data_IF_979076770661
#
_entry.id   IF_979076770661
#
_cell.length_a   1.000
_cell.length_b   1.000
_cell.length_c   1.000
_cell.angle_alpha   90.00
_cell.angle_beta   90.00
_cell.angle_gamma   90.00
#
_symmetry.space_group_name_H-M   'P 1'
#
loop_
_entity.id
_entity.type
_entity.pdbx_description
1 polymer ?
#
# COMPACT_ATOMS: atom_id res chain seq x y z
N UNK A 1 15.55 0.74 38.68
CA UNK A 1 16.68 1.18 39.72
C UNK A 1 17.47 1.90 38.09
N UNK A 2 17.61 3.02 38.37
CA UNK A 2 18.56 4.29 37.84
C UNK A 2 18.74 4.09 36.40
N UNK A 3 17.87 5.21 35.86
CA UNK A 3 18.25 7.03 35.61
C UNK A 3 19.48 6.74 34.09
N UNK A 4 18.94 7.77 33.44
CA UNK A 4 20.02 8.37 32.59
C UNK A 4 20.78 7.60 31.26
N UNK A 5 20.51 7.77 29.82
CA UNK A 5 21.04 8.94 29.38
C UNK A 5 19.99 9.60 28.58
N UNK A 6 19.96 10.84 29.33
CA UNK A 6 19.22 12.21 28.80
C UNK A 6 19.96 13.00 27.80
N UNK A 7 18.57 13.71 27.27
CA UNK A 7 18.92 14.92 26.36
C UNK A 7 19.38 14.96 24.72
N UNK A 8 18.06 15.15 24.00
CA UNK A 8 18.45 16.28 22.94
C UNK A 8 16.99 16.22 22.86
N UNK A 9 16.03 17.27 22.52
CA UNK A 9 14.65 17.66 22.74
C UNK A 9 13.96 17.70 23.72
N UNK A 10 14.26 19.27 24.33
CA UNK A 10 13.38 19.89 24.78
C UNK A 10 12.73 21.18 23.54
N UNK A 11 11.51 20.99 23.50
CA UNK A 11 10.98 22.79 22.99
C UNK A 11 9.40 22.20 22.19
N UNK A 12 8.96 22.25 22.02
CA UNK A 12 6.86 22.82 21.63
C UNK A 12 7.37 22.65 20.27
N UNK A 13 6.05 22.98 19.62
CA UNK A 13 5.59 22.41 18.24
C UNK A 13 6.68 23.50 17.33
N UNK A 14 7.62 22.51 16.96
CA UNK A 14 8.53 23.14 15.39
C UNK A 14 8.18 22.31 14.42
N UNK A 15 8.08 23.25 13.05
CA UNK A 15 7.89 23.18 11.60
C UNK A 15 8.30 21.34 11.23
N UNK A 16 8.56 21.55 9.50
CA UNK A 16 8.18 20.30 9.22
C UNK A 16 10.08 20.20 9.52
N UNK A 17 10.60 19.11 9.50
CA UNK A 17 12.22 18.40 9.39
C UNK A 17 12.09 17.75 7.98
N UNK A 18 12.23 18.93 7.07
CA UNK A 18 12.44 18.69 5.39
C UNK A 18 13.65 18.34 5.86
N UNK A 19 14.56 17.97 6.36
CA UNK A 19 16.17 18.11 6.30
C UNK A 19 16.66 16.60 5.96
N UNK A 20 16.02 15.61 6.76
CA UNK A 20 16.32 14.08 6.57
C UNK A 20 15.44 12.92 5.17
N UNK A 21 14.84 13.86 4.42
CA UNK A 21 14.17 13.11 3.28
C UNK A 21 15.03 13.05 2.16
N UNK A 22 15.76 11.67 1.85
CA UNK A 22 16.76 11.55 0.74
C UNK A 22 16.23 11.81 -0.96
N UNK A 23 14.79 12.18 -0.97
CA UNK A 23 14.42 13.00 -2.26
C UNK A 23 14.47 14.10 -1.88
N UNK A 24 14.10 14.94 -1.18
CA UNK A 24 14.79 16.18 -0.99
C UNK A 24 15.62 16.85 -0.69
N UNK A 25 16.75 15.69 -0.54
CA UNK A 25 18.15 15.82 -0.31
C UNK A 25 18.63 15.73 -1.67
N UNK A 26 18.74 15.09 -2.53
CA UNK A 26 18.80 14.95 -4.35
C UNK A 26 18.55 15.80 -4.87
N UNK A 27 16.89 15.99 -5.18
CA UNK A 27 16.49 16.84 -5.95
C UNK A 27 15.31 17.69 -4.80
N UNK A 28 15.49 18.72 -5.58
CA UNK A 28 14.94 20.42 -5.32
C UNK A 28 13.53 20.40 -5.19
N UNK A 29 12.44 21.10 -4.47
CA UNK A 29 11.20 21.12 -4.68
C UNK A 29 11.31 21.89 -5.97
N UNK A 30 12.06 23.27 -6.73
CA UNK A 30 12.01 23.41 -7.63
C UNK A 30 12.12 22.81 -8.60
N UNK A 31 12.67 21.69 -8.63
CA UNK A 31 12.82 20.41 -9.47
C UNK A 31 11.73 19.65 -10.30
N UNK A 32 11.36 19.02 -8.88
CA UNK A 32 10.00 18.20 -8.45
C UNK A 32 8.90 18.77 -9.32
N UNK A 33 8.82 20.81 -8.80
CA UNK A 33 7.65 21.21 -9.52
C UNK A 33 7.88 21.87 -10.84
N UNK A 34 9.16 22.39 -11.15
CA UNK A 34 9.51 22.23 -12.88
C UNK A 34 8.82 21.29 -13.25
N UNK A 35 9.14 19.98 -13.02
CA UNK A 35 8.57 18.80 -13.94
C UNK A 35 7.28 18.01 -13.22
N UNK A 36 6.48 18.68 -12.82
CA UNK A 36 4.89 18.38 -12.70
C UNK A 36 4.89 17.08 -11.68
N UNK A 37 5.59 17.13 -10.62
CA UNK A 37 5.93 16.07 -9.21
C UNK A 37 4.78 16.38 -8.34
N UNK A 38 5.35 17.86 -7.98
CA UNK A 38 4.51 17.95 -6.57
C UNK A 38 2.49 19.01 -7.52
N UNK A 39 2.65 19.70 -8.11
CA UNK A 39 1.37 20.80 -8.79
C UNK A 39 0.95 20.21 -10.35
N UNK A 40 0.17 20.45 -10.27
CA UNK A 40 -0.77 20.34 -11.61
C UNK A 40 -0.92 21.57 -11.81
N UNK A 41 -0.99 21.59 -13.48
CA UNK A 41 -2.00 23.11 -13.47
C UNK A 41 -3.41 23.31 -13.21
N UNK A 42 -4.04 24.35 -13.21
CA UNK A 42 -5.44 24.30 -12.56
C UNK A 42 -6.55 23.85 -13.41
N UNK A 43 -6.12 23.69 -15.16
CA UNK A 43 -6.82 23.28 -16.14
C UNK A 43 -6.68 21.87 -16.21
N UNK A 44 -6.34 21.41 -15.00
CA UNK A 44 -6.28 19.62 -14.70
C UNK A 44 -7.11 19.19 -14.01
N UNK A 45 -8.36 20.10 -13.15
CA UNK A 45 -9.78 20.22 -12.22
C UNK A 45 -10.38 20.80 -12.42
N UNK A 46 -11.51 20.67 -12.13
CA UNK A 46 -11.98 19.32 -11.21
C UNK A 46 -11.87 18.46 -12.00
N UNK A 47 -11.55 16.61 -11.54
CA UNK A 47 -11.60 15.36 -11.56
C UNK A 47 -13.05 15.11 -11.48
N UNK A 48 -13.82 14.69 -12.33
CA UNK A 48 -15.29 15.03 -12.39
C UNK A 48 -15.60 13.33 -11.62
N UNK A 49 -14.87 13.04 -10.71
CA UNK A 49 -14.55 11.25 -10.28
C UNK A 49 -16.21 10.45 -10.31
N UNK A 50 -17.78 10.78 -10.27
CA UNK A 50 -18.58 10.04 -11.39
C UNK A 50 -18.69 9.89 -12.05
N UNK A 51 -18.38 10.65 -12.92
CA UNK A 51 -18.96 10.56 -14.74
C UNK A 51 -17.25 9.78 -15.60
N UNK A 52 -16.04 9.97 -14.48
CA UNK A 52 -14.64 9.48 -15.07
C UNK A 52 -14.70 7.46 -14.21
N UNK A 53 -16.10 7.41 -14.03
CA UNK A 53 -16.69 6.03 -13.55
C UNK A 53 -17.46 5.58 -13.45
N UNK A 54 -18.33 6.57 -14.15
CA UNK A 54 -19.84 5.54 -14.80
C UNK A 54 -19.59 4.78 -15.73
N UNK A 55 -20.45 4.08 -16.00
CA UNK A 55 -20.90 3.03 -16.81
C UNK A 55 -20.07 3.05 -18.18
N UNK A 56 -19.46 2.35 -19.35
CA UNK A 56 -19.27 2.30 -20.39
C UNK A 56 -19.62 1.06 -20.45
N UNK A 57 -19.48 0.97 -22.03
CA UNK A 57 -19.83 -0.43 -22.50
C UNK A 57 -19.11 -1.79 -22.49
N UNK A 58 -17.52 -0.71 -22.21
CA UNK A 58 -16.40 -1.70 -22.35
C UNK A 58 -16.40 -2.32 -20.49
N UNK A 59 -16.82 -1.59 -19.97
CA UNK A 59 -16.71 -1.25 -18.68
C UNK A 59 -17.29 -2.86 -17.83
N UNK A 60 -19.00 -2.83 -18.95
CA UNK A 60 -19.25 -4.38 -18.42
C UNK A 60 -18.78 -5.00 -18.40
N UNK A 61 -17.64 -5.08 -18.42
CA UNK A 61 -16.35 -6.45 -18.14
C UNK A 61 -15.23 -6.32 -16.75
N UNK A 62 -15.77 -5.14 -15.87
CA UNK A 62 -15.54 -5.30 -14.56
C UNK A 62 -16.18 -5.58 -13.54
N UNK A 63 -15.24 -5.56 -12.41
CA UNK A 63 -15.78 -6.11 -11.07
C UNK A 63 -17.44 -5.46 -10.83
N UNK A 64 -18.28 -4.34 -10.97
CA UNK A 64 -19.27 -3.81 -10.34
C UNK A 64 -20.12 -4.62 -11.27
N UNK A 65 -20.19 -5.10 -12.23
CA UNK A 65 -21.05 -6.21 -13.43
C UNK A 65 -21.18 -7.73 -13.00
N UNK A 66 -19.35 -7.96 -12.82
CA UNK A 66 -19.18 -9.42 -12.07
C UNK A 66 -20.03 -9.52 -10.75
N UNK A 67 -20.01 -8.63 -9.87
CA UNK A 67 -20.89 -8.33 -8.08
C UNK A 67 -22.75 -8.47 -8.49
N UNK A 68 -22.68 -7.95 -9.36
CA UNK A 68 -24.13 -7.98 -9.75
C UNK A 68 -24.51 -9.13 -10.36
N UNK A 69 -23.72 -9.94 -10.99
CA UNK A 69 -24.18 -10.96 -11.86
C UNK A 69 -24.36 -12.32 -10.94
N UNK A 70 -23.36 -12.11 -9.97
CA UNK A 70 -23.18 -13.21 -9.21
C UNK A 70 -24.21 -12.81 -7.86
N UNK A 71 -24.70 -11.98 -8.10
CA UNK A 71 -26.06 -11.53 -6.95
C UNK A 71 -25.46 -10.82 -5.47
N UNK A 72 -24.01 -10.53 -5.42
CA UNK A 72 -23.69 -10.22 -4.28
C UNK A 72 -24.09 -8.45 -4.37
N UNK A 73 -24.73 -7.46 -4.95
CA UNK A 73 -25.00 -6.05 -5.04
C UNK A 73 -26.32 -6.36 -5.96
N UNK A 74 -27.44 -5.54 -5.26
CA UNK A 74 -28.83 -5.66 -6.36
C UNK A 74 -28.45 -4.74 -7.82
N UNK A 75 -27.65 -3.46 -6.99
CA UNK A 75 -27.33 -2.66 -8.24
C UNK A 75 -26.22 -2.68 -8.78
N UNK A 76 -25.76 -1.88 -10.07
CA UNK A 76 -24.45 -2.09 -10.00
C UNK A 76 -23.78 -0.57 -9.40
N UNK A 77 -23.14 -0.98 -7.85
CA UNK A 77 -22.15 -0.24 -7.09
C UNK A 77 -21.00 0.03 -7.43
N UNK A 78 -20.38 1.41 -7.87
CA UNK A 78 -18.51 1.53 -7.91
C UNK A 78 -18.06 1.49 -7.04
N UNK A 79 -18.88 1.02 -5.65
CA UNK A 79 -18.18 0.92 -4.25
C UNK A 79 -17.97 -0.93 -4.29
N UNK A 80 -16.81 -1.44 -3.95
CA UNK A 80 -17.09 -2.85 -3.48
C UNK A 80 -17.66 -2.86 -2.39
N UNK A 81 -18.55 -3.88 -2.14
CA UNK A 81 -19.26 -4.16 -0.73
C UNK A 81 -18.40 -4.04 0.79
N UNK A 82 -17.15 -4.17 0.73
CA UNK A 82 -15.99 -3.92 1.66
C UNK A 82 -15.96 -3.13 1.96
N UNK A 83 -16.24 -1.99 1.33
CA UNK A 83 -15.98 -0.45 1.39
C UNK A 83 -17.25 0.01 1.96
N UNK A 84 -17.93 -0.84 2.08
CA UNK A 84 -19.57 0.06 2.33
C UNK A 84 -19.60 0.79 3.35
N UNK A 85 -20.83 1.90 3.55
CA UNK A 85 -20.61 2.63 4.84
C UNK A 85 -20.62 2.42 6.03
N UNK A 86 -21.83 1.29 6.30
CA UNK A 86 -21.69 0.77 7.31
C UNK A 86 -20.96 -0.03 7.97
N UNK A 87 -19.66 -0.31 7.49
CA UNK A 87 -18.32 -1.04 7.61
C UNK A 87 -17.45 0.00 8.71
N UNK A 88 -17.93 1.68 8.30
CA UNK A 88 -16.78 2.19 8.88
C UNK A 88 -17.64 3.13 10.65
N UNK A 89 -16.58 2.65 11.17
CA UNK A 89 -16.68 2.98 12.94
C UNK A 89 -16.88 4.58 13.07
N UNK A 90 -17.87 5.08 13.54
CA UNK A 90 -18.22 6.42 13.73
C UNK A 90 -18.11 7.05 12.67
N UNK A 91 -18.02 6.77 10.93
CA UNK A 91 -18.52 7.62 10.12
C UNK A 91 -19.76 8.18 10.16
N UNK A 92 -19.79 9.66 9.69
CA UNK A 92 -21.27 9.30 9.35
C UNK A 92 -20.97 9.74 7.71
N UNK A 93 -22.88 10.34 6.73
CA UNK A 93 -22.92 10.14 5.50
C UNK A 93 -21.99 10.98 5.03
N UNK A 94 -21.67 12.13 5.65
CA UNK A 94 -20.94 13.19 5.55
C UNK A 94 -19.79 13.03 4.70
N UNK A 95 -19.04 12.45 6.02
CA UNK A 95 -17.53 12.25 5.95
C UNK A 95 -17.16 11.03 4.89
N UNK A 96 -18.44 10.04 4.45
CA UNK A 96 -18.54 8.92 3.91
C UNK A 96 -18.41 9.45 2.38
N UNK A 97 -18.90 10.43 2.21
CA UNK A 97 -18.98 11.33 0.94
C UNK A 97 -17.73 11.32 0.35
N UNK A 98 -16.71 11.96 1.67
CA UNK A 98 -15.42 12.34 1.05
C UNK A 98 -14.73 11.77 0.96
N UNK A 99 -14.79 10.08 1.08
CA UNK A 99 -14.20 8.78 0.92
C UNK A 99 -14.15 8.30 -0.33
N UNK A 100 -15.77 8.87 -1.11
CA UNK A 100 -16.33 8.07 -2.26
C UNK A 100 -15.20 8.37 -3.16
N UNK A 101 -14.36 8.78 -3.65
CA UNK A 101 -13.38 9.20 -4.69
C UNK A 101 -12.24 8.03 -4.41
N UNK A 102 -11.77 7.89 -3.24
CA UNK A 102 -10.55 7.14 -2.90
C UNK A 102 -11.22 5.45 -2.93
N UNK A 103 -12.51 5.69 -2.07
CA UNK A 103 -13.39 4.14 -2.29
C UNK A 103 -13.74 3.72 -3.89
N UNK A 104 -13.83 4.14 -4.75
CA UNK A 104 -14.16 4.08 -6.17
C UNK A 104 -12.72 3.65 -6.51
N UNK A 105 -11.79 4.12 -6.26
CA UNK A 105 -10.64 3.75 -7.29
C UNK A 105 -10.10 2.51 -6.16
N UNK A 106 -10.07 2.48 -4.90
CA UNK A 106 -9.99 1.09 -4.01
C UNK A 106 -10.35 0.09 -4.81
N UNK A 107 -12.11 0.66 -4.72
CA UNK A 107 -12.83 -0.78 -5.45
C UNK A 107 -12.35 -1.34 -6.87
N UNK A 108 -11.92 -0.41 -7.72
CA UNK A 108 -12.06 -0.82 -8.73
C UNK A 108 -10.45 -1.23 -9.01
N UNK A 109 -9.65 -1.01 -8.17
CA UNK A 109 -8.43 -1.53 -7.85
C UNK A 109 -8.68 -3.57 -7.85
N UNK A 110 -9.44 -3.70 -6.34
CA UNK A 110 -9.74 -4.52 -5.86
C UNK A 110 -10.80 -5.32 -6.44
N UNK A 111 -11.10 -4.80 -7.62
CA UNK A 111 -12.11 -5.67 -8.54
C UNK A 111 -11.37 -5.79 -9.91
N UNK A 112 -10.12 -5.75 -10.31
CA UNK A 112 -9.03 -5.82 -11.35
C UNK A 112 -9.29 -7.88 -11.99
N UNK A 113 -9.80 -7.94 -12.40
CA UNK A 113 -9.31 -9.66 -12.49
C UNK A 113 -7.99 -10.06 -12.47
N UNK A 114 -6.96 -9.43 -12.74
CA UNK A 114 -5.67 -9.17 -12.54
C UNK A 114 -5.04 -9.31 -11.62
N UNK A 115 -6.29 -8.60 -10.29
CA UNK A 115 -5.76 -9.05 -8.85
C UNK A 115 -6.03 -10.26 -7.94
N UNK A 116 -7.30 -10.82 -8.32
CA UNK A 116 -7.72 -12.03 -7.71
C UNK A 116 -6.87 -13.33 -8.05
N UNK A 117 -5.93 -13.76 -8.62
CA UNK A 117 -4.93 -14.64 -8.89
C UNK A 117 -4.20 -14.63 -7.55
N UNK A 118 -3.75 -13.02 -7.38
CA UNK A 118 -2.91 -13.24 -6.32
C UNK A 118 -3.88 -12.96 -4.97
N UNK A 119 -4.81 -12.82 -4.92
CA UNK A 119 -5.87 -12.97 -3.41
C UNK A 119 -5.85 -14.37 -3.19
N UNK A 120 -6.46 -15.40 -4.18
CA UNK A 120 -6.48 -16.64 -4.70
C UNK A 120 -5.51 -17.49 -4.10
N UNK A 121 -4.01 -16.91 -4.71
CA UNK A 121 -2.96 -17.90 -4.04
C UNK A 121 -2.81 -18.19 -2.55
N UNK A 122 -2.75 -16.71 -2.04
CA UNK A 122 -2.62 -17.17 -0.14
C UNK A 122 -3.93 -17.50 0.41
N UNK A 123 -5.02 -17.84 -0.37
CA UNK A 123 -6.27 -18.00 0.18
C UNK A 123 -6.30 -19.54 -0.26
N UNK A 124 -5.55 -20.16 -1.48
CA UNK A 124 -5.90 -21.35 -1.22
C UNK A 124 -4.74 -22.19 -0.68
N UNK A 125 -5.48 -23.48 0.56
CA UNK A 125 -4.87 -24.25 0.68
C UNK A 125 -4.66 -25.69 0.59
N UNK A 126 -3.56 -26.41 0.82
CA UNK A 126 -2.31 -26.09 1.83
C UNK A 126 -1.80 -24.79 1.13
N UNK A 127 -0.96 -24.28 2.02
CA UNK A 127 0.28 -23.28 1.43
C UNK A 127 1.44 -24.00 1.44
N UNK A 128 2.80 -23.34 0.49
CA UNK A 128 4.17 -23.87 0.56
C UNK A 128 4.32 -23.64 1.77
N UNK A 129 4.91 -25.01 2.68
CA UNK A 129 6.10 -24.23 3.69
C UNK A 129 7.41 -23.76 3.20
N UNK A 130 7.94 -22.84 3.77
CA UNK A 130 9.12 -21.89 3.45
C UNK A 130 10.19 -22.80 4.57
N UNK A 131 11.48 -23.27 3.41
CA UNK A 131 13.07 -24.48 3.90
C UNK A 131 13.72 -23.01 4.13
N UNK A 132 13.37 -22.52 5.29
CA UNK A 132 14.43 -21.73 6.08
C UNK A 132 14.35 -21.75 7.31
N UNK A 133 14.74 -22.84 7.88
CA UNK A 133 15.01 -23.03 9.28
C UNK A 133 15.42 -22.05 10.03
N UNK A 134 16.27 -21.05 9.73
CA UNK A 134 17.15 -20.35 10.60
C UNK A 134 15.65 -19.02 10.42
N UNK A 135 15.01 -18.40 9.67
CA UNK A 135 13.68 -17.73 9.66
C UNK A 135 12.45 -17.92 10.64
N UNK A 136 12.49 -19.51 10.46
CA UNK A 136 10.99 -19.97 10.99
C UNK A 136 11.44 -20.01 12.63
N UNK A 137 13.11 -20.34 13.36
CA UNK A 137 13.20 -19.87 14.37
C UNK A 137 13.57 -19.18 14.81
N UNK A 138 13.75 -17.65 14.28
CA UNK A 138 13.48 -16.09 14.46
C UNK A 138 12.27 -16.20 15.17
N UNK A 139 10.92 -16.52 14.31
CA UNK A 139 9.88 -16.21 14.05
C UNK A 139 8.98 -16.90 14.99
N UNK A 140 9.76 -17.92 15.51
CA UNK A 140 8.96 -18.81 16.71
C UNK A 140 7.56 -19.50 16.40
N UNK A 141 7.24 -19.94 15.15
CA UNK A 141 6.59 -20.77 13.89
C UNK A 141 6.64 -20.83 12.86
N UNK A 142 6.00 -21.93 12.26
CA UNK A 142 5.75 -22.30 11.12
C UNK A 142 5.87 -21.14 10.03
N UNK A 143 6.71 -21.57 8.67
CA UNK A 143 6.05 -19.72 7.75
C UNK A 143 6.12 -20.48 6.48
N UNK A 144 5.31 -19.73 5.96
CA UNK A 144 5.10 -20.65 3.99
C UNK A 144 5.15 -19.65 3.02
N UNK A 145 5.32 -19.77 1.67
CA UNK A 145 5.30 -18.98 0.67
C UNK A 145 3.93 -19.14 -0.11
N UNK A 146 3.41 -18.63 -0.83
CA UNK A 146 2.31 -19.11 -2.41
C UNK A 146 2.81 -18.04 -3.66
N UNK A 147 2.26 -18.35 -4.81
CA UNK A 147 2.24 -17.96 -6.02
C UNK A 147 1.01 -17.23 -6.55
N UNK A 148 0.90 -16.84 -7.41
CA UNK A 148 -0.27 -16.43 -8.17
C UNK A 148 -1.13 -18.08 -8.53
N UNK A 149 -2.54 -17.87 -8.26
CA UNK A 149 -3.44 -18.97 -9.32
C UNK A 149 -3.73 -18.54 -10.77
N UNK A 150 -3.45 -19.56 -11.08
CA UNK A 150 -3.99 -19.27 -12.96
C UNK A 150 -5.92 -19.44 -12.45
N UNK A 151 -6.92 -18.25 -12.95
CA UNK A 151 -8.64 -18.62 -12.69
C UNK A 151 -8.60 -18.93 -13.87
N UNK A 152 -9.85 -19.54 -14.12
CA UNK A 152 -10.60 -19.75 -14.50
C UNK A 152 -12.03 -19.18 -14.26
N UNK A 153 -13.26 -19.17 -15.20
CA UNK A 153 -14.19 -18.53 -14.69
C UNK A 153 -14.88 -19.28 -13.20
N UNK A 154 -14.45 -20.42 -12.50
CA UNK A 154 -15.10 -20.67 -11.91
C UNK A 154 -14.27 -20.46 -10.39
N UNK A 155 -13.17 -20.32 -10.56
CA UNK A 155 -12.49 -19.90 -9.28
C UNK A 155 -12.34 -18.41 -9.04
N UNK A 156 -12.54 -17.88 -10.47
CA UNK A 156 -12.76 -16.05 -10.24
C UNK A 156 -14.04 -16.10 -9.42
N UNK A 157 -15.11 -16.62 -9.95
CA UNK A 157 -16.42 -16.49 -9.54
C UNK A 157 -15.90 -16.73 -7.55
N UNK A 158 -15.48 -18.32 -7.50
CA UNK A 158 -15.54 -18.67 -6.20
C UNK A 158 -14.36 -17.20 -5.19
N UNK A 159 -13.46 -17.28 -5.96
CA UNK A 159 -12.66 -16.03 -4.56
C UNK A 159 -13.61 -14.53 -4.44
N UNK A 160 -14.25 -14.22 -5.63
CA UNK A 160 -15.05 -12.78 -4.93
C UNK A 160 -16.14 -13.49 -4.28
N UNK A 161 -16.90 -14.31 -3.92
CA UNK A 161 -17.74 -14.86 -3.24
C UNK A 161 -17.09 -14.87 -1.87
N UNK A 162 -16.33 -15.27 -1.67
CA UNK A 162 -14.96 -15.53 -0.36
C UNK A 162 -14.92 -14.32 -0.16
N UNK A 163 -14.44 -12.72 -0.94
CA UNK A 163 -14.18 -11.76 -0.24
C UNK A 163 -15.22 -11.52 -0.01
N UNK A 164 -16.51 -11.36 -0.87
CA UNK A 164 -17.86 -10.83 -0.20
C UNK A 164 -18.14 -11.42 1.06
N UNK A 165 -18.00 -12.96 0.89
CA UNK A 165 -18.38 -13.37 2.41
C UNK A 165 -17.41 -12.62 3.82
N UNK A 166 -16.40 -12.31 3.04
CA UNK A 166 -15.37 -12.11 4.67
C UNK A 166 -15.59 -10.30 4.86
N UNK A 167 -16.44 -9.53 3.86
CA UNK A 167 -16.68 -7.96 4.26
C UNK A 167 -17.33 -7.95 5.78
N UNK A 168 -18.10 -8.70 6.59
CA UNK A 168 -19.08 -8.66 7.58
C UNK A 168 -17.63 -8.90 8.95
N UNK A 169 -17.02 -9.14 8.50
CA UNK A 169 -15.84 -9.07 9.95
C UNK A 169 -14.24 -8.28 9.51
N UNK A 170 -14.42 -7.11 8.86
CA UNK A 170 -13.93 -6.01 8.90
C UNK A 170 -14.27 -4.95 9.06
N UNK A 171 -13.86 -4.42 9.68
CA UNK A 171 -14.32 -2.85 10.03
C UNK A 171 -13.35 -2.12 9.72
N UNK A 172 -13.35 -0.74 9.17
CA UNK A 172 -12.63 0.16 9.06
C UNK A 172 -13.40 1.44 10.41
N UNK A 173 -11.90 2.31 10.68
CA UNK A 173 -11.79 3.31 11.47
C UNK A 173 -10.67 4.88 11.27
N UNK A 174 -10.90 5.21 11.57
CA UNK A 174 -10.02 6.69 11.42
C UNK A 174 -9.30 6.80 12.75
N UNK A 175 -8.10 7.14 13.13
CA UNK A 175 -7.48 7.25 14.67
C UNK A 175 -6.53 8.01 14.48
N UNK A 176 -6.14 9.29 15.55
CA UNK A 176 -4.76 9.63 15.41
C UNK A 176 -3.63 8.55 15.71
N UNK A 177 -2.41 8.62 15.39
CA UNK A 177 -1.26 7.76 15.38
C UNK A 177 -1.01 8.50 15.96
N UNK A 178 -0.07 8.08 17.20
CA UNK A 178 0.07 8.81 18.46
C UNK A 178 1.72 8.23 18.29
N UNK A 179 2.74 9.13 18.23
CA UNK A 179 4.58 8.84 18.16
C UNK A 179 4.57 7.52 19.01
N UNK A 180 3.96 7.63 20.09
CA UNK A 180 4.48 6.23 21.03
C UNK A 180 3.82 4.98 20.60
N UNK A 181 2.76 5.28 20.16
CA UNK A 181 1.79 3.73 19.23
C UNK A 181 2.60 3.16 18.26
N UNK A 182 3.12 3.99 17.13
CA UNK A 182 3.07 3.71 15.79
C UNK A 182 4.17 4.48 15.23
N UNK A 183 5.00 3.95 14.06
CA UNK A 183 5.91 4.66 13.65
C UNK A 183 5.27 5.81 12.26
N UNK A 184 6.39 6.45 13.06
CA UNK A 184 5.87 8.49 12.53
C UNK A 184 5.15 8.45 11.02
N UNK A 185 5.92 7.56 10.34
CA UNK A 185 5.28 7.58 8.53
C UNK A 185 4.52 6.30 8.60
N UNK A 186 3.28 5.71 9.17
CA UNK A 186 2.98 4.60 9.28
C UNK A 186 0.99 5.07 9.07
N UNK A 187 0.86 4.92 7.57
CA UNK A 187 -0.83 5.58 7.04
C UNK A 187 -2.15 4.64 7.47
N UNK A 188 -1.84 2.90 7.44
CA UNK A 188 -2.82 2.18 7.29
C UNK A 188 -2.68 1.00 8.65
N UNK A 189 -3.22 0.52 9.65
CA UNK A 189 -2.53 -0.61 10.56
C UNK A 189 -4.01 -1.61 10.18
N UNK A 190 -3.45 -2.92 10.04
CA UNK A 190 -4.29 -4.12 10.38
C UNK A 190 -4.16 -4.79 11.32
N UNK A 191 -4.95 -4.65 12.74
CA UNK A 191 -5.31 -5.58 13.77
C UNK A 191 -6.22 -6.22 14.04
N UNK A 192 -6.54 -7.31 15.25
CA UNK A 192 -7.71 -8.41 15.37
C UNK A 192 -8.30 -7.42 15.98
N UNK A 193 -9.82 -7.51 15.76
CA UNK A 193 -10.54 -7.08 16.73
C UNK A 193 -11.09 -6.84 18.07
N UNK A 194 -11.41 -6.34 19.38
CA UNK A 194 -11.36 -6.57 20.30
C UNK A 194 -12.35 -7.64 20.49
N UNK A 195 -12.24 -8.56 21.45
CA UNK A 195 -13.73 -9.54 21.95
C UNK A 195 -14.72 -8.70 21.99
N UNK A 196 -14.45 -8.25 22.78
CA UNK A 196 -15.99 -6.87 23.27
C UNK A 196 -16.47 -5.66 22.09
N UNK A 197 -15.97 -6.07 20.83
CA UNK A 197 -16.88 -4.99 19.66
C UNK A 197 -17.65 -5.67 19.46
N UNK A 198 -19.14 -5.17 19.77
CA UNK A 198 -20.13 -5.63 20.15
C UNK A 198 -21.07 -6.46 18.62
N UNK A 199 -20.37 -7.14 17.70
CA UNK A 199 -21.04 -7.45 16.57
C UNK A 199 -19.80 -9.01 16.77
N UNK A 200 -20.82 -9.98 17.11
CA UNK A 200 -21.31 -11.33 17.56
C UNK A 200 -19.92 -12.01 18.38
N UNK A 201 -20.35 -13.14 19.23
CA UNK A 201 -18.96 -13.68 19.96
C UNK A 201 -18.43 -14.78 19.04
N UNK A 202 -17.11 -14.81 18.80
CA UNK A 202 -16.55 -15.92 18.68
C UNK A 202 -15.60 -15.98 17.00
N UNK A 203 -16.19 -14.73 16.11
CA UNK A 203 -15.29 -14.32 15.09
C UNK A 203 -13.72 -13.65 15.35
N UNK A 204 -12.98 -14.49 14.00
CA UNK A 204 -11.50 -13.39 13.86
C UNK A 204 -12.08 -12.75 12.82
N UNK A 205 -12.34 -11.43 13.58
CA UNK A 205 -12.26 -10.09 12.66
C UNK A 205 -11.22 -9.15 12.81
N UNK A 206 -10.94 -8.35 11.66
CA UNK A 206 -10.07 -7.77 11.38
C UNK A 206 -10.41 -5.87 11.74
N UNK A 207 -9.64 -5.04 12.23
CA UNK A 207 -10.03 -3.92 11.99
C UNK A 207 -8.54 -2.88 11.90
N UNK A 208 -8.96 -2.16 10.51
CA UNK A 208 -8.14 -1.60 9.43
C UNK A 208 -8.35 0.10 10.23
N UNK A 209 -7.33 0.60 10.57
CA UNK A 209 -7.53 1.58 11.59
C UNK A 209 -6.25 2.94 10.22
N UNK A 210 -7.12 4.10 9.72
CA UNK A 210 -5.82 4.44 8.95
C UNK A 210 -5.90 6.09 10.07
N UNK A 211 -4.32 6.21 9.71
CA UNK A 211 -4.36 7.87 9.92
C UNK A 211 -5.57 8.92 9.95
N UNK A 212 -5.92 9.48 11.26
CA UNK A 212 -6.98 10.38 10.87
C UNK A 212 -6.71 11.71 10.44
N UNK A 213 -5.04 11.97 9.63
CA UNK A 213 -5.01 12.83 9.48
C UNK A 213 -5.48 13.08 7.56
N UNK A 214 -5.53 11.74 7.20
CA UNK A 214 -5.80 11.71 6.16
C UNK A 214 -7.24 11.99 5.93
N UNK A 215 -8.52 11.34 7.14
CA UNK A 215 -9.95 12.30 7.22
C UNK A 215 -9.63 14.11 7.31
N UNK A 216 -8.88 14.66 7.97
CA UNK A 216 -8.51 15.83 8.60
C UNK A 216 -7.82 16.52 6.75
N UNK A 217 -7.89 16.09 6.12
CA UNK A 217 -7.48 16.19 4.72
C UNK A 217 -8.54 16.33 3.63
N UNK A 218 -9.08 15.27 4.19
CA UNK A 218 -10.21 14.93 2.94
C UNK A 218 -11.49 16.30 3.29
N UNK A 219 -11.52 16.48 4.55
CA UNK A 219 -12.62 17.44 5.59
C UNK A 219 -12.20 18.95 5.13
N UNK A 220 -10.93 19.31 4.12
CA UNK A 220 -10.00 20.16 4.50
C UNK A 220 -9.48 21.16 6.11
N UNK A 221 -9.55 20.05 6.91
CA UNK A 221 -9.22 20.37 8.46
C UNK A 221 -7.81 20.68 8.41
N UNK A 222 -7.33 19.54 7.53
CA UNK A 222 -5.62 19.92 7.29
C UNK A 222 -5.41 20.37 6.03
N UNK A 223 -4.35 21.29 5.80
CA UNK A 223 -3.87 21.92 4.38
C UNK A 223 -2.57 21.51 4.14
N UNK A 224 -2.39 20.97 3.39
CA UNK A 224 -0.77 20.63 2.93
C UNK A 224 -0.08 21.74 2.79
N UNK A 225 -0.20 22.80 2.94
CA UNK A 225 -0.03 24.92 2.66
C UNK A 225 0.42 24.69 4.30
N UNK A 226 -0.09 24.10 5.42
CA UNK A 226 0.13 24.42 6.76
C UNK A 226 0.95 23.33 7.19
N UNK A 227 1.57 22.36 6.71
CA UNK A 227 2.82 21.65 7.04
C UNK A 227 3.66 21.37 5.90
N UNK A 228 3.92 22.16 4.92
CA UNK A 228 5.12 22.33 4.15
C UNK A 228 5.67 23.26 4.74
N UNK A 229 7.00 23.59 4.23
CA UNK A 229 7.67 24.71 4.36
C UNK A 229 7.76 25.69 3.55
N UNK A 230 7.81 27.14 3.95
CA UNK A 230 7.92 27.77 2.54
C UNK A 230 9.02 27.66 1.70
N UNK A 231 7.90 27.69 0.30
CA UNK A 231 9.10 27.87 -0.64
C UNK A 231 8.32 28.31 -2.16
N UNK A 232 8.57 28.61 -3.00
CA UNK A 232 7.73 29.06 -4.42
C UNK A 232 7.85 27.84 -5.48
N UNK A 233 6.93 27.96 -6.45
CA UNK A 233 5.51 28.58 -6.18
C UNK A 233 4.51 28.19 -4.73
N UNK A 234 5.00 27.34 -4.15
CA UNK A 234 4.06 26.34 -3.23
C UNK A 234 3.59 25.34 -3.43
N UNK A 235 2.72 25.27 -1.94
CA UNK A 235 2.44 23.42 -2.45
C UNK A 235 0.44 23.67 -3.03
N UNK A 236 0.25 23.54 -3.94
CA UNK A 236 -1.24 23.91 -4.54
C UNK A 236 -2.17 22.55 -4.07
N UNK A 237 -3.08 22.87 -2.87
CA UNK A 237 -3.97 22.07 -2.34
C UNK A 237 -4.70 21.16 -3.29
N UNK A 238 -5.36 21.48 -3.96
CA UNK A 238 -5.96 20.57 -5.06
C UNK A 238 -5.20 19.30 -5.67
N UNK A 239 -3.70 19.59 -5.83
CA UNK A 239 -2.96 18.88 -6.06
C UNK A 239 -2.59 17.63 -4.93
N UNK A 240 -2.02 18.04 -3.68
CA UNK A 240 -2.35 17.62 -2.80
C UNK A 240 -3.76 16.86 -2.31
N UNK A 241 -4.93 17.15 -2.09
CA UNK A 241 -5.58 16.55 -1.77
C UNK A 241 -6.36 15.21 -2.80
N UNK A 242 -5.27 15.58 -4.01
CA UNK A 242 -5.98 14.70 -5.43
C UNK A 242 -4.65 13.06 -4.90
N UNK A 243 -3.69 13.31 -4.77
CA UNK A 243 -2.51 12.61 -4.18
C UNK A 243 -2.57 12.09 -2.82
N UNK A 244 -3.32 12.82 -1.76
CA UNK A 244 -3.44 12.08 -0.21
C UNK A 244 -4.96 11.11 -0.79
N UNK A 245 -5.90 11.50 -1.71
CA UNK A 245 -6.99 10.67 -2.36
C UNK A 245 -6.34 8.94 -2.74
N UNK A 246 -5.27 9.34 -3.55
CA UNK A 246 -4.74 8.61 -4.33
C UNK A 246 -3.89 7.32 -3.13
N UNK A 247 -3.00 7.58 -2.47
CA UNK A 247 -2.41 7.38 -1.27
C UNK A 247 -3.35 6.48 -0.64
N UNK A 248 -4.49 6.90 0.51
CA UNK A 248 -5.77 7.01 0.84
C UNK A 248 -6.52 5.18 0.02
N UNK A 249 -6.34 5.35 -1.50
CA UNK A 249 -6.87 4.48 -1.85
C UNK A 249 -6.12 2.86 -2.09
N UNK A 250 -4.64 3.19 -2.59
CA UNK A 250 -3.84 1.87 -2.49
C UNK A 250 -3.80 1.83 -0.56
N UNK A 251 -3.47 2.32 -0.28
CA UNK A 251 -3.57 2.01 1.88
C UNK A 251 -4.66 1.05 2.35
N UNK A 252 -5.85 1.48 1.75
CA UNK A 252 -7.06 0.81 1.84
C UNK A 252 -7.27 -0.82 1.46
N UNK A 253 -6.78 -1.03 0.14
CA UNK A 253 -6.40 -2.05 -1.28
C UNK A 253 -5.40 -3.13 -0.05
N UNK A 254 -4.13 -2.58 0.29
CA UNK A 254 -2.91 -2.83 1.44
C UNK A 254 -3.56 -3.50 2.37
N UNK A 255 -4.11 -2.80 3.35
CA UNK A 255 -4.61 -3.10 4.41
C UNK A 255 -5.85 -4.60 4.56
N UNK A 256 -6.40 -4.69 3.22
CA UNK A 256 -7.56 -5.25 3.29
C UNK A 256 -7.01 -6.88 2.73
N UNK A 257 -5.61 -6.62 2.05
CA UNK A 257 -5.38 -8.09 1.74
C UNK A 257 -4.99 -8.71 3.31
N UNK A 258 -4.02 -7.99 4.19
CA UNK A 258 -3.67 -8.04 5.81
C UNK A 258 -4.92 -8.54 6.25
N UNK A 259 -6.32 -7.56 6.16
CA UNK A 259 -7.88 -8.18 7.18
C UNK A 259 -8.25 -9.51 6.48
N UNK A 260 -8.02 -9.58 5.09
CA UNK A 260 -8.27 -11.08 4.23
C UNK A 260 -7.56 -12.02 5.18
N UNK A 261 -6.42 -12.20 5.02
CA UNK A 261 -5.48 -13.37 6.06
C UNK A 261 -5.97 -13.63 7.20
N UNK A 262 -6.21 -12.47 8.07
CA UNK A 262 -6.56 -12.56 9.58
C UNK A 262 -7.73 -13.37 9.84
N UNK A 263 -8.76 -13.26 9.04
CA UNK A 263 -10.02 -13.06 9.08
C UNK A 263 -10.37 -14.70 8.48
N UNK A 264 -9.10 -14.99 7.22
CA UNK A 264 -9.39 -16.42 7.11
C UNK A 264 -8.57 -17.57 7.91
N UNK A 265 -7.60 -16.74 8.81
CA UNK A 265 -6.81 -17.95 9.16
C UNK A 265 -7.19 -17.63 10.57
N UNK A 266 -7.45 -18.81 11.48
CA UNK A 266 -7.25 -18.93 13.09
C UNK A 266 -5.78 -18.89 13.67
N UNK A 267 -6.18 -17.83 14.75
CA UNK A 267 -5.15 -18.10 16.25
C UNK A 267 -4.95 -19.90 16.25
N UNK A 268 -3.21 -19.48 16.38
CA UNK A 268 -2.97 -20.72 17.47
C UNK A 268 -3.45 -20.95 18.86
N UNK A 269 -3.26 -22.09 18.70
CA UNK A 269 -3.44 -22.17 20.56
C UNK A 269 -2.24 -21.72 21.10
N UNK A 270 -2.75 -21.02 22.81
CA UNK A 270 -1.85 -20.58 23.15
C UNK A 270 -0.93 -22.25 23.92
N UNK A 271 -1.61 -23.44 23.59
CA UNK A 271 -1.25 -24.38 24.28
C UNK A 271 0.06 -25.36 22.80
N UNK A 272 -0.12 -24.85 21.75
CA UNK A 272 0.13 -25.48 20.75
C UNK A 272 1.89 -25.54 20.92
N UNK A 273 2.15 -26.58 20.76
CA UNK A 273 3.97 -26.59 21.18
C UNK A 273 4.88 -26.27 19.56
N UNK A 274 4.05 -26.06 18.94
CA UNK A 274 5.39 -25.83 17.86
C UNK A 274 5.17 -24.01 17.38
N UNK A 275 4.83 -23.12 18.67
CA UNK A 275 4.41 -22.24 18.63
C UNK A 275 5.25 -21.36 19.48
N UNK A 276 6.64 -20.64 19.54
CA UNK A 276 7.19 -20.66 20.47
C UNK A 276 7.26 -19.30 20.51
N UNK A 277 6.31 -18.34 19.03
CA UNK A 277 6.08 -16.80 19.11
C UNK A 277 4.89 -16.24 20.35
N UNK A 278 5.40 -15.10 20.53
CA UNK A 278 4.48 -14.19 21.62
C UNK A 278 3.56 -13.78 20.47
N UNK A 279 3.52 -13.73 19.34
CA UNK A 279 2.21 -13.51 18.52
C UNK A 279 1.89 -14.82 17.69
N UNK A 280 0.43 -15.22 18.37
CA UNK A 280 -0.38 -16.03 18.34
C UNK A 280 -1.22 -16.49 17.07
N UNK A 281 -0.88 -15.52 16.37
CA UNK A 281 -1.58 -15.29 14.86
C UNK A 281 -0.80 -15.90 13.80
N UNK A 282 -1.01 -16.83 12.53
CA UNK A 282 -0.66 -16.84 11.51
C UNK A 282 -0.06 -16.21 11.09
N UNK A 283 1.58 -15.89 11.12
CA UNK A 283 1.97 -14.43 10.29
C UNK A 283 2.15 -14.89 8.74
N UNK A 284 2.18 -13.61 8.08
CA UNK A 284 1.73 -13.54 6.39
C UNK A 284 2.57 -14.45 5.79
N UNK A 285 1.94 -15.21 4.61
CA UNK A 285 2.98 -15.94 3.87
C UNK A 285 3.55 -14.97 2.80
N UNK A 286 4.71 -15.66 3.14
CA UNK A 286 5.61 -14.78 1.82
C UNK A 286 5.30 -14.86 -0.07
N UNK A 287 5.02 -13.48 -0.64
CA UNK A 287 4.90 -14.35 -1.76
C UNK A 287 5.97 -14.41 -2.61
N UNK A 288 6.24 -15.43 -3.33
CA UNK A 288 6.94 -16.18 -3.99
C UNK A 288 8.42 -16.39 -3.16
N UNK A 289 9.52 -15.63 -3.44
CA UNK A 289 10.93 -15.90 -2.75
C UNK A 289 11.10 -14.56 -2.32
N UNK A 290 10.01 -13.64 -2.05
CA UNK A 290 10.21 -12.12 -1.79
C UNK A 290 11.15 -12.60 -0.04
N UNK A 291 12.18 -11.38 0.33
CA UNK A 291 12.48 -11.32 1.58
C UNK A 291 11.72 -10.68 2.31
N UNK A 292 10.52 -10.51 1.91
CA UNK A 292 9.73 -9.95 3.59
C UNK A 292 8.09 -10.32 3.16
N UNK A 293 7.62 -11.08 4.33
CA UNK A 293 6.20 -11.33 4.42
C UNK A 293 4.68 -10.17 4.68
N UNK A 294 4.85 -9.51 3.72
CA UNK A 294 3.88 -8.35 4.32
C UNK A 294 2.71 -8.48 2.64
N UNK A 295 1.75 -9.08 2.78
CA UNK A 295 1.27 -9.21 1.66
C UNK A 295 0.33 -7.83 0.93
N UNK A 296 0.50 -6.67 1.68
CA UNK A 296 0.30 -5.04 0.69
C UNK A 296 1.16 -4.91 -0.02
N UNK A 297 2.60 -4.73 0.77
CA UNK A 297 3.63 -4.69 -0.01
C UNK A 297 4.20 -5.32 -0.97
N UNK A 298 4.10 -6.75 -1.00
CA UNK A 298 4.26 -7.63 -1.91
C UNK A 298 2.95 -7.43 -3.09
N UNK A 299 2.04 -7.12 -2.80
CA UNK A 299 0.90 -6.53 -3.74
C UNK A 299 1.10 -5.28 -4.76
N UNK A 300 1.71 -4.22 -4.07
CA UNK A 300 1.42 -3.10 -4.33
C UNK A 300 3.15 -3.45 -5.52
N UNK A 301 4.30 -4.04 -5.36
CA UNK A 301 5.19 -4.34 -6.10
C UNK A 301 4.37 -5.48 -7.19
N UNK A 302 3.65 -5.80 -7.01
CA UNK A 302 3.07 -6.50 -8.12
C UNK A 302 2.03 -5.35 -9.64
N UNK A 303 1.62 -5.31 -8.80
CA UNK A 303 1.21 -4.03 -9.17
C UNK A 303 1.08 -2.39 -10.08
N UNK A 304 2.27 -1.83 -9.20
CA UNK A 304 2.04 -0.99 -9.63
C UNK A 304 4.27 -0.55 -9.82
N UNK A 305 4.76 -2.00 -9.24
CA UNK A 305 6.64 -2.05 -9.30
C UNK A 305 6.85 -1.42 -8.08
N UNK A 306 5.80 -1.27 -7.44
CA UNK A 306 6.61 -0.69 -6.05
C UNK A 306 6.11 -0.02 -5.10
N UNK A 307 5.86 0.14 -3.94
CA UNK A 307 5.00 0.67 -3.06
C UNK A 307 5.05 2.58 -2.95
N UNK A 308 4.12 2.89 -2.57
CA UNK A 308 3.99 4.32 -2.74
C UNK A 308 3.74 4.85 -1.12
N UNK A 309 4.91 5.83 -1.48
CA UNK A 309 5.08 6.63 0.13
C UNK A 309 4.98 8.59 -0.17
N UNK A 310 4.80 9.03 0.51
CA UNK A 310 4.75 10.73 0.63
C UNK A 310 6.49 11.02 0.66
N UNK A 311 6.48 11.84 0.06
CA UNK A 311 7.77 12.86 -0.24
C UNK A 311 7.87 13.70 0.98
N UNK A 312 8.79 13.84 2.02
CA UNK A 312 8.95 14.47 2.99
C UNK A 312 8.95 13.90 4.50
N UNK A 313 10.02 14.11 5.25
CA UNK A 313 10.03 13.94 6.55
C UNK A 313 9.29 14.73 7.98
N UNK A 314 8.72 14.41 8.95
CA UNK A 314 8.09 12.98 8.74
C UNK A 314 6.99 12.69 7.83
N UNK A 315 6.67 12.06 7.35
CA UNK A 315 5.88 11.32 6.01
C UNK A 315 4.33 11.93 6.97
N UNK A 316 3.66 12.31 5.39
CA UNK A 316 2.78 12.98 6.24
C UNK A 316 1.32 12.79 5.08
N UNK A 317 0.12 12.65 6.17
CA UNK A 317 -1.10 12.13 4.77
C UNK A 317 -1.73 13.19 4.70
N UNK A 318 -1.16 14.84 4.43
CA UNK A 318 -1.62 15.61 3.70
C UNK A 318 -0.43 15.97 1.95
N UNK A 319 0.42 14.74 2.69
CA UNK A 319 1.70 14.49 1.21
C UNK A 319 2.24 16.13 0.25
N UNK A 320 2.45 16.61 1.24
CA UNK A 320 3.00 18.09 0.70
C UNK A 320 3.83 18.50 -0.70
N UNK A 321 4.79 17.40 -0.55
CA UNK A 321 5.76 17.68 -1.62
C UNK A 321 5.82 16.39 -3.33
N UNK A 322 4.56 16.04 -2.68
CA UNK A 322 4.56 14.82 -3.45
C UNK A 322 4.62 13.13 -3.74
N UNK A 323 4.22 12.60 -4.05
CA UNK A 323 4.63 10.44 -3.83
C UNK A 323 5.80 10.50 -4.22
N UNK A 324 6.62 9.28 -3.78
CA UNK A 324 7.58 9.06 -4.23
C UNK A 324 7.30 7.06 -4.38
N UNK A 325 7.46 6.24 -5.42
CA UNK A 325 7.56 5.11 -5.12
C UNK A 325 8.98 4.17 -4.89
N UNK A 326 8.91 2.92 -3.84
CA UNK A 326 10.18 2.01 -3.82
C UNK A 326 9.92 0.79 -4.24
N UNK A 327 10.69 0.36 -4.97
CA UNK A 327 10.45 -0.70 -5.54
C UNK A 327 11.24 -1.95 -4.52
N UNK A 328 10.21 -3.26 -4.51
CA UNK A 328 10.68 -4.31 -3.58
C UNK A 328 12.57 -4.81 -4.38
N UNK A 329 13.15 -5.35 -3.95
CA UNK A 329 13.65 -5.30 -2.45
C UNK A 329 13.50 -4.31 -1.50
N UNK A 330 14.28 -3.15 -2.49
CA UNK A 330 14.19 -1.59 -1.48
C UNK A 330 15.52 -1.98 -0.66
N UNK A 331 15.99 -0.55 0.32
CA UNK A 331 16.72 -0.77 2.02
C UNK A 331 15.74 -0.40 2.75
N UNK A 332 14.03 -0.36 2.87
CA UNK A 332 13.72 -0.27 3.55
C UNK A 332 13.44 -1.75 4.31
N UNK A 333 13.76 -1.73 5.64
CA UNK A 333 13.98 -2.53 7.33
C UNK A 333 12.60 -1.91 7.64
N UNK A 334 11.46 -3.00 7.75
CA UNK A 334 10.60 -3.30 8.62
C UNK A 334 10.89 -2.85 10.27
N UNK A 335 10.65 -1.89 11.18
CA UNK A 335 11.13 -1.92 12.29
C UNK A 335 10.95 -3.20 12.92
N UNK A 336 11.83 -3.51 14.19
CA UNK A 336 11.19 -5.03 14.62
C UNK A 336 10.05 -4.83 15.66
N UNK A 337 8.99 -5.35 14.73
CA UNK A 337 7.15 -5.57 15.38
C UNK A 337 6.98 -6.76 15.25
N UNK A 338 5.73 -7.48 16.06
CA UNK A 338 6.09 -8.92 16.44
C UNK A 338 5.18 -9.29 14.82
N UNK A 339 5.15 -8.20 13.78
CA UNK A 339 4.20 -9.24 12.76
C UNK A 339 4.53 -8.86 11.07
N UNK A 340 5.57 -8.84 11.16
CA UNK A 340 6.44 -8.16 9.76
C UNK A 340 7.56 -9.70 10.11
N UNK A 341 7.83 -10.52 8.70
CA UNK A 341 9.49 -11.13 9.28
C UNK A 341 10.03 -11.06 8.31
N UNK A 342 11.50 -10.16 8.26
CA UNK A 342 12.31 -10.26 7.10
C UNK A 342 13.45 -11.31 7.29
N UNK A 343 13.97 -12.02 5.59
CA UNK A 343 15.02 -13.09 5.45
C UNK A 343 15.91 -12.46 5.15
N UNK A 344 16.81 -12.33 6.33
CA UNK A 344 18.40 -12.08 5.99
C UNK A 344 18.45 -10.29 5.50
N UNK A 345 19.78 -9.71 5.77
CA UNK A 345 19.95 -8.40 5.35
C UNK A 345 20.28 -8.20 3.92
N UNK A 346 19.65 -6.77 3.53
CA UNK A 346 19.33 -6.34 2.29
C UNK A 346 20.45 -6.77 1.62
N UNK A 347 21.89 -6.39 2.03
CA UNK A 347 23.08 -7.13 1.23
C UNK A 347 22.72 -8.44 0.91
N UNK A 348 22.56 -9.37 1.77
CA UNK A 348 22.24 -10.94 1.58
C UNK A 348 21.84 -11.37 0.50
N UNK A 349 20.47 -9.97 -0.17
CA UNK A 349 20.16 -9.91 -1.46
C UNK A 349 20.28 -9.62 -2.68
N UNK A 350 21.74 -8.94 -2.55
CA UNK A 350 22.52 -8.35 -3.35
C UNK A 350 21.61 -6.47 -3.71
N UNK A 351 21.28 -6.06 -2.07
CA UNK A 351 20.70 -4.94 -2.50
C UNK A 351 21.44 -4.02 -1.68
N UNK A 352 22.60 -3.16 -2.43
CA UNK A 352 23.11 -2.33 -2.06
C UNK A 352 22.78 -0.56 -1.94
N UNK A 353 21.93 -0.81 -2.74
CA UNK A 353 21.20 0.68 -3.08
C UNK A 353 19.29 0.74 -2.81
N UNK A 354 19.09 2.07 -2.56
CA UNK A 354 17.23 2.46 -2.88
C UNK A 354 17.45 3.11 -3.80
N UNK A 355 16.32 2.61 -4.76
CA UNK A 355 16.43 3.84 -5.31
C UNK A 355 15.17 4.13 -5.66
N UNK A 356 14.31 5.67 -5.00
CA UNK A 356 13.18 5.93 -5.19
C UNK A 356 12.96 6.98 -5.79
N UNK A 357 11.64 6.36 -6.66
CA UNK A 357 11.50 7.09 -8.09
C UNK A 357 10.21 8.24 -7.59
N UNK A 358 9.98 9.37 -7.31
CA UNK A 358 8.85 9.96 -7.59
C UNK A 358 7.97 10.28 -8.77
N UNK A 359 6.50 10.62 -7.86
CA UNK A 359 5.42 9.54 -9.23
C UNK A 359 4.97 11.06 -9.91
N UNK A 360 4.93 11.47 -10.66
CA UNK A 360 4.49 12.15 -11.53
C UNK A 360 2.85 12.49 -11.21
N UNK A 361 2.02 13.92 -11.47
CA UNK A 361 0.92 14.15 -10.82
C UNK A 361 0.17 13.79 -11.86
N UNK A 362 1.03 13.77 -13.32
CA UNK A 362 -0.36 13.30 -14.28
C UNK A 362 -0.58 11.66 -14.07
N UNK A 363 0.18 11.00 -13.52
CA UNK A 363 0.27 8.99 -13.73
C UNK A 363 -0.98 9.62 -12.44
N UNK A 364 -0.84 10.02 -11.57
CA UNK A 364 -1.57 10.18 -10.19
C UNK A 364 -2.94 10.51 -10.53
N UNK A 365 -3.13 11.32 -11.19
CA UNK A 365 -4.88 11.86 -12.04
C UNK A 365 -5.71 10.77 -12.96
N UNK A 366 -4.46 10.34 -13.85
CA UNK A 366 -4.81 9.37 -14.95
C UNK A 366 -5.31 8.17 -14.23
N UNK A 367 -5.27 7.86 -12.99
CA UNK A 367 -5.76 6.80 -12.20
C UNK A 367 -6.94 6.81 -12.01
N UNK A 368 -7.64 8.01 -11.83
CA UNK A 368 -9.06 8.31 -11.49
C UNK A 368 -9.64 8.81 -12.83
N UNK A 369 -9.53 8.18 -13.62
CA UNK A 369 -9.76 8.53 -15.13
C UNK A 369 -10.25 7.14 -16.08
N UNK A 370 -11.08 7.26 -16.80
CA UNK A 370 -11.30 5.90 -17.51
C UNK A 370 -11.03 5.65 -18.78
N UNK A 371 -10.02 6.54 -19.45
CA UNK A 371 -9.15 6.03 -20.15
C UNK A 371 -8.27 5.19 -19.65
N UNK A 372 -7.24 5.57 -18.52
CA UNK A 372 -6.65 4.53 -17.91
C UNK A 372 -6.58 3.00 -17.69
N UNK A 373 -7.93 2.91 -16.89
CA UNK A 373 -8.28 1.57 -16.75
C UNK A 373 -8.78 0.97 -17.76
N UNK A 374 -9.77 1.67 -18.67
CA UNK A 374 -9.54 0.61 -20.31
C UNK A 374 -8.18 0.50 -20.73
N UNK A 375 -7.55 1.08 -20.64
CA UNK A 375 -5.88 0.86 -20.67
C UNK A 375 -5.65 -0.37 -20.29
N UNK A 376 -5.81 -0.85 -18.64
CA UNK A 376 -5.73 -1.65 -17.85
C UNK A 376 -6.15 -3.24 -18.16
N UNK A 377 -7.43 -2.66 -18.81
CA UNK A 377 -8.33 -3.68 -18.99
C UNK A 377 -7.85 -4.41 -20.45
N UNK A 378 -7.48 -3.70 -21.60
CA UNK A 378 -7.21 -3.68 -22.24
C UNK A 378 -5.99 -4.42 -22.82
N UNK A 379 -4.35 -3.79 -21.91
CA UNK A 379 -3.38 -4.31 -22.11
C UNK A 379 -2.99 -5.32 -20.66
N UNK A 380 -3.56 -5.05 -19.73
CA UNK A 380 -3.28 -5.92 -18.15
C UNK A 380 -2.73 -4.93 -17.50
N UNK A 381 -3.01 -5.37 -16.13
CA UNK A 381 -3.01 -5.20 -14.37
C UNK A 381 -1.43 -3.83 -14.78
N UNK A 382 -0.09 -4.26 -15.50
CA UNK A 382 1.18 -3.71 -16.15
C UNK A 382 0.91 -2.08 -16.38
N UNK A 383 -0.10 -1.57 -16.64
CA UNK A 383 -0.32 -0.14 -17.27
C UNK A 383 -0.45 0.38 -15.82
N UNK A 384 -0.88 -0.05 -14.67
CA UNK A 384 -0.67 0.90 -13.29
C UNK A 384 0.81 0.96 -12.71
N UNK A 385 2.46 0.60 -13.84
CA UNK A 385 3.39 0.61 -13.53
C UNK A 385 3.33 1.91 -14.33
N UNK A 386 3.95 2.77 -13.62
CA UNK A 386 4.70 4.49 -13.89
C UNK A 386 5.89 3.92 -14.53
N UNK A 387 6.49 5.20 -15.55
CA UNK A 387 7.39 5.15 -16.19
C UNK A 387 8.40 5.58 -15.37
N UNK A 388 9.62 5.12 -14.94
CA UNK A 388 11.14 5.87 -13.67
C UNK A 388 11.69 6.84 -13.95
N UNK A 389 10.94 7.90 -14.93
CA UNK A 389 11.82 9.28 -15.46
C UNK A 389 12.56 9.84 -14.70
N UNK A 390 12.70 9.85 -13.10
CA UNK A 390 13.83 10.52 -12.10
C UNK A 390 13.67 9.58 -11.07
N UNK A 391 14.92 9.41 -10.38
CA UNK A 391 15.05 8.85 -9.65
C UNK A 391 16.44 9.75 -8.57
N UNK A 392 16.36 9.49 -7.07
CA UNK A 392 17.25 9.28 -6.35
C UNK A 392 18.20 8.13 -5.81
N UNK A 393 19.03 8.17 -5.30
CA UNK A 393 19.21 6.61 -5.20
C UNK A 393 20.36 6.95 -3.92
N UNK A 394 19.79 6.09 -2.56
CA UNK A 394 20.30 6.25 -1.56
C UNK A 394 21.17 4.89 -1.13
N UNK A 395 22.89 4.77 -0.27
CA UNK A 395 23.22 3.34 -0.12
C UNK A 395 22.91 3.35 1.75
N UNK A 396 22.90 1.45 1.73
CA UNK A 396 22.99 1.59 3.15
C UNK A 396 24.22 1.88 4.26
N UNK A 397 25.56 2.17 3.52
CA UNK A 397 26.82 2.14 4.46
C UNK A 397 27.32 3.90 5.04
N UNK A 398 26.53 4.71 4.37
CA UNK A 398 26.86 5.83 5.24
C UNK A 398 26.27 6.97 4.95
N UNK A 399 25.72 7.88 6.33
CA UNK A 399 24.84 8.67 5.89
C UNK A 399 25.13 10.26 5.37
N UNK A 400 26.50 10.02 5.08
CA UNK A 400 27.49 11.13 4.94
C UNK A 400 27.79 11.57 2.96
N UNK A 401 27.29 10.44 2.98
CA UNK A 401 27.91 10.10 0.98
C UNK A 401 26.07 10.65 0.86
N UNK A 402 26.30 12.01 -0.10
CA UNK A 402 25.17 12.72 -0.94
C UNK A 402 24.39 11.67 -2.27
N UNK A 403 22.88 11.70 -1.77
CA UNK A 403 22.46 10.97 -2.62
C UNK A 403 22.57 11.44 -4.44
N UNK A 404 22.70 10.06 -5.28
CA UNK A 404 22.65 10.11 -6.62
C UNK A 404 21.33 10.36 -7.20
N UNK A 405 21.80 11.56 -8.04
CA UNK A 405 20.60 11.57 -8.80
C UNK A 405 20.36 11.17 -10.51
N UNK A 406 19.24 10.42 -10.60
CA UNK A 406 19.83 9.57 -12.17
C UNK A 406 18.63 10.72 -13.12
N UNK A 407 19.05 11.20 -14.21
CA UNK A 407 18.80 11.64 -15.51
C UNK A 407 17.83 11.59 -16.54
N UNK A 408 17.46 11.94 -17.32
CA UNK A 408 16.38 11.62 -18.25
C UNK A 408 16.99 11.03 -19.70
N UNK A 409 18.00 10.52 -19.91
CA UNK A 409 18.96 9.78 -20.62
C UNK A 409 18.93 8.38 -19.81
N UNK A 410 17.96 7.25 -20.49
CA UNK A 410 18.13 6.27 -20.64
C UNK A 410 19.88 6.08 -20.69
N UNK A 411 20.71 5.38 -19.49
CA UNK A 411 21.74 4.67 -19.51
C UNK A 411 21.38 3.00 -20.49
N UNK A 412 22.10 3.65 -21.78
CA UNK A 412 22.07 2.04 -22.18
C UNK A 412 23.00 1.55 -21.26
N UNK A 413 22.37 0.39 -21.13
CA UNK A 413 22.90 -0.86 -20.78
C UNK A 413 24.28 -1.01 -19.91
N UNK A 414 24.57 -0.76 -19.10
CA UNK A 414 25.67 -1.29 -18.38
C UNK A 414 25.40 -1.97 -16.87
N UNK A 415 25.79 -3.62 -16.95
CA UNK A 415 25.78 -4.68 -15.93
C UNK A 415 25.03 -4.59 -14.91
N UNK A 416 23.67 -5.75 -15.51
CA UNK A 416 23.59 -6.88 -14.60
C UNK A 416 22.47 -6.95 -13.38
N UNK A 417 21.71 -6.03 -14.01
CA UNK A 417 20.03 -6.21 -13.11
C UNK A 417 18.76 -7.24 -14.48
N UNK A 418 19.20 -8.60 -14.42
CA UNK A 418 18.67 -9.32 -14.87
C UNK A 418 16.55 -8.83 -13.90
N UNK A 419 16.29 -8.45 -14.74
CA UNK A 419 14.50 -8.40 -15.13
C UNK A 419 14.27 -9.77 -15.69
N UNK A 420 14.31 -11.04 -14.51
CA UNK A 420 13.32 -11.91 -14.70
C UNK A 420 12.42 -12.16 -16.44
N UNK A 421 13.26 -12.06 -16.93
CA UNK A 421 12.55 -12.86 -18.44
C UNK A 421 11.91 -14.27 -17.74
N UNK A 422 10.22 -14.32 -17.45
CA UNK A 422 10.25 -15.63 -18.03
C UNK A 422 10.46 -16.94 -19.29
N UNK A 423 11.54 -17.05 -18.74
CA UNK A 423 11.50 -18.71 -19.69
C UNK A 423 10.44 -19.29 -19.71
N UNK A 424 9.87 -20.18 -20.47
CA UNK A 424 8.73 -20.98 -20.36
C UNK A 424 8.26 -22.30 -19.31
N UNK A 425 9.57 -22.24 -18.29
CA UNK A 425 9.82 -23.06 -17.48
C UNK A 425 9.48 -22.95 -15.81
N UNK A 426 9.21 -21.96 -15.79
CA UNK A 426 8.46 -21.41 -14.40
C UNK A 426 9.39 -21.97 -13.03
N UNK A 427 10.55 -22.02 -12.98
CA UNK A 427 11.84 -22.64 -12.08
C UNK A 427 12.51 -20.95 -12.09
N UNK A 428 12.82 -20.29 -11.17
CA UNK A 428 13.55 -19.73 -10.32
C UNK A 428 14.69 -20.15 -9.30
N UNK A 429 15.34 -21.05 -9.52
CA UNK A 429 16.30 -22.03 -8.46
C UNK A 429 17.41 -21.53 -8.57
N UNK A 430 18.37 -21.19 -7.61
CA UNK A 430 19.45 -20.86 -7.68
C UNK A 430 20.05 -21.44 -5.64
N UNK A 431 21.43 -21.97 -6.13
CA UNK A 431 21.71 -22.76 -4.77
C UNK A 431 21.38 -21.79 -3.75
#
# INVERSE_FOLDING_TARGET
>A
MMSAILKLFAGGPTGPIVGNDWILKGISLQQLDKQDYINLPSSKFPIKFKDEFQDSADDHRTGPYYRRALRMQDEIELIHPIFDRSRWWRIDKNDYQLLVPSLMLASRILDEPHILPYIKGFLTKPLTRLNDAATEKKAGQPLYTFQSENLNASHSEETWRTLNSMKKNIIFRFLPFHKEDIDDDTMGVTNDAPEDSTIVPGACKAIITFNKDILDVLQYKLKASNISRRWKPGTDAKSAYLRTQLLFAITAVHEVLHAIWRVNNAKFSDTDPRITSPYKQPFEPFWRDQRMNELGNAWEGQVFGGTFWPIGTPKSAAVPYGLFSLPFPGLTRVPPDNTVIERGEPEEWGVNWSTMYPVEMEFVRNLFTHEKWREVQRYGIRRLRRTKKLGCRARLVNPDVKPAVLGVTSPAASVGSVEGEQDNFGVVRRP
#
